data_IF_360313261113
#
_entry.id   IF_360313261113
#
_cell.length_a   1.000
_cell.length_b   1.000
_cell.length_c   1.000
_cell.angle_alpha   90.00
_cell.angle_beta   90.00
_cell.angle_gamma   90.00
#
_symmetry.space_group_name_H-M   'P 1'
#
loop_
_entity.id
_entity.type
_entity.pdbx_description
1 polymer ?
#
# COMPACT_ATOMS: atom_id res chain seq x y z
N UNK A 1 3.48 -5.38 3.04
CA UNK A 1 2.49 -4.82 1.96
C UNK A 1 3.19 -3.91 0.98
N UNK A 2 3.78 -3.75 -0.24
CA UNK A 2 4.70 -2.76 -1.14
C UNK A 2 3.97 -1.13 -1.16
N UNK A 3 4.68 -0.71 -0.42
CA UNK A 3 4.37 0.95 -0.44
C UNK A 3 3.48 1.70 -1.63
N UNK A 4 4.11 1.12 -2.69
CA UNK A 4 3.96 1.39 -4.39
C UNK A 4 2.35 1.10 -4.44
N UNK A 5 1.96 -0.21 -4.55
CA UNK A 5 0.41 -0.42 -4.12
C UNK A 5 -0.11 0.37 -3.77
N UNK A 6 -0.38 0.95 -2.83
CA UNK A 6 -0.41 1.69 -1.94
C UNK A 6 -0.73 3.25 -2.47
N UNK A 7 0.40 3.63 -2.55
CA UNK A 7 0.87 5.25 -3.19
C UNK A 7 0.27 5.45 -4.62
N UNK A 8 0.17 4.34 -5.66
CA UNK A 8 -0.21 4.59 -6.80
C UNK A 8 -1.52 4.33 -7.13
N UNK A 9 -2.48 3.83 -6.21
CA UNK A 9 -4.08 4.06 -6.43
C UNK A 9 -4.60 5.14 -6.01
N UNK A 10 -4.11 5.68 -4.82
CA UNK A 10 -4.62 6.99 -4.45
C UNK A 10 -4.37 8.09 -5.00
N UNK A 11 -2.60 8.44 -5.51
CA UNK A 11 -2.20 9.46 -5.83
C UNK A 11 -1.73 9.30 -7.39
N UNK A 12 -1.96 8.62 -8.34
CA UNK A 12 -1.96 8.70 -9.39
C UNK A 12 -3.18 9.33 -10.19
N UNK A 13 -2.86 10.11 -11.26
CA UNK A 13 -4.09 11.18 -11.88
C UNK A 13 -5.18 9.95 -12.75
N UNK A 14 -3.84 8.97 -13.28
CA UNK A 14 -5.14 7.71 -14.40
C UNK A 14 -5.49 7.04 -13.67
N UNK A 15 -5.86 6.82 -11.86
CA UNK A 15 -6.40 6.35 -10.81
C UNK A 15 -7.53 6.53 -10.51
N UNK A 16 -8.03 7.43 -10.63
CA UNK A 16 -9.37 8.42 -10.69
C UNK A 16 -10.63 7.34 -10.65
N UNK A 17 -11.78 7.37 -10.12
CA UNK A 17 -12.79 6.76 -10.53
C UNK A 17 -13.35 6.58 -11.95
N UNK A 18 -13.57 5.48 -12.42
CA UNK A 18 -14.27 4.30 -12.03
C UNK A 18 -12.99 3.06 -11.93
N UNK A 19 -11.93 3.58 -12.25
CA UNK A 19 -10.81 2.77 -12.33
C UNK A 19 -9.93 2.36 -11.54
N UNK A 20 -9.45 3.17 -9.85
CA UNK A 20 -9.11 2.70 -9.00
C UNK A 20 -9.42 3.91 -8.09
N UNK A 21 -8.90 3.92 -6.77
CA UNK A 21 -9.23 4.79 -5.61
C UNK A 21 -8.46 6.27 -5.74
N UNK A 22 -8.62 6.98 -6.05
CA UNK A 22 -7.97 8.06 -6.32
C UNK A 22 -9.63 9.19 -6.38
N UNK A 23 -10.21 9.17 -5.40
CA UNK A 23 -11.50 9.42 -4.78
C UNK A 23 -11.29 11.33 -4.82
N UNK A 24 -10.47 11.77 -4.51
CA UNK A 24 -9.30 13.01 -4.54
C UNK A 24 -9.55 13.80 -5.79
N UNK A 25 -10.22 12.85 -6.80
CA UNK A 25 -9.35 13.03 -8.16
C UNK A 25 -7.92 14.09 -8.38
N UNK A 26 -6.69 13.98 -7.55
CA UNK A 26 -6.09 14.50 -7.32
C UNK A 26 -5.02 14.24 -9.05
N UNK A 27 -5.02 15.19 -9.29
CA UNK A 27 -4.12 15.64 -10.45
C UNK A 27 -2.85 16.56 -10.58
N UNK A 28 -1.70 15.51 -9.80
CA UNK A 28 -0.49 15.94 -10.10
C UNK A 28 0.82 15.61 -10.64
N UNK A 29 1.03 16.36 -12.19
CA UNK A 29 1.89 16.22 -13.19
C UNK A 29 3.21 15.51 -11.98
N UNK A 30 3.46 16.29 -11.16
CA UNK A 30 4.95 15.14 -9.97
C UNK A 30 4.63 13.84 -9.59
N UNK A 31 3.27 14.04 -8.98
CA UNK A 31 3.47 12.21 -8.41
C UNK A 31 3.06 11.27 -9.76
N UNK A 32 2.43 11.53 -10.55
CA UNK A 32 2.59 10.46 -11.87
C UNK A 32 4.15 10.51 -12.76
N UNK A 33 4.67 11.51 -12.54
CA UNK A 33 6.53 11.04 -12.76
C UNK A 33 7.10 10.43 -11.59
N UNK A 34 7.09 10.49 -10.23
CA UNK A 34 7.54 9.63 -9.35
C UNK A 34 6.97 8.59 -9.22
N UNK A 35 5.45 8.29 -9.49
CA UNK A 35 5.06 6.62 -10.01
C UNK A 35 5.65 6.12 -11.04
N UNK A 36 6.00 7.04 -11.84
CA UNK A 36 6.92 5.94 -13.70
C UNK A 36 7.91 5.53 -13.10
N UNK A 37 8.97 6.74 -12.54
CA UNK A 37 9.90 6.11 -12.22
C UNK A 37 10.12 5.30 -11.07
N UNK A 38 9.34 4.97 -10.11
CA UNK A 38 9.17 3.97 -8.90
C UNK A 38 8.69 2.59 -9.60
N UNK A 39 7.95 2.87 -10.68
CA UNK A 39 7.10 1.31 -11.33
C UNK A 39 8.50 1.06 -12.45
N UNK A 40 9.38 1.93 -13.45
CA UNK A 40 10.56 1.39 -14.03
C UNK A 40 11.78 1.11 -13.89
N UNK A 41 12.09 1.54 -12.23
CA UNK A 41 12.92 1.36 -11.97
C UNK A 41 13.21 0.02 -10.58
N UNK A 42 13.82 -0.67 -11.49
CA UNK A 42 15.09 -2.58 -10.93
C UNK A 42 15.41 -2.27 -9.63
N UNK A 43 16.25 -1.19 -9.27
CA UNK A 43 17.33 -1.19 -7.67
C UNK A 43 16.44 -0.98 -6.94
N UNK A 44 16.23 -1.67 -5.91
CA UNK A 44 15.42 -1.48 -4.41
C UNK A 44 15.80 -0.19 -3.92
N UNK A 45 16.96 0.19 -3.65
CA UNK A 45 17.23 1.89 -3.16
C UNK A 45 16.97 2.73 -3.77
N UNK A 46 17.12 2.23 -4.98
CA UNK A 46 16.21 3.56 -6.11
C UNK A 46 15.29 2.99 -6.10
N UNK A 47 14.37 2.66 -6.11
CA UNK A 47 12.77 2.62 -5.97
C UNK A 47 12.36 3.54 -5.05
N UNK A 48 12.89 2.61 -3.70
CA UNK A 48 12.27 3.14 -2.52
C UNK A 48 12.71 4.77 -1.84
N UNK A 49 13.68 4.85 -2.79
CA UNK A 49 14.06 6.31 -2.78
C UNK A 49 13.07 7.67 -3.61
N UNK A 50 12.52 6.73 -5.07
CA UNK A 50 11.20 7.34 -5.46
C UNK A 50 10.32 7.54 -4.20
N UNK A 51 9.78 6.32 -4.03
CA UNK A 51 8.36 6.24 -3.11
C UNK A 51 8.75 6.88 -2.12
N UNK A 52 9.74 7.55 -1.33
CA UNK A 52 9.90 8.27 -0.10
C UNK A 52 9.68 9.77 -0.67
N UNK A 53 10.06 9.98 -1.94
CA UNK A 53 9.78 11.42 -2.74
C UNK A 53 8.78 11.92 -2.58
N UNK A 54 7.65 10.76 -3.23
CA UNK A 54 6.33 10.62 -3.31
C UNK A 54 5.65 10.85 -2.37
N UNK A 55 5.75 10.00 -1.16
CA UNK A 55 5.35 10.35 -0.38
C UNK A 55 5.46 11.58 0.58
N UNK A 56 6.85 11.88 0.41
CA UNK A 56 7.13 13.43 0.79
C UNK A 56 6.11 14.74 0.02
N UNK A 57 6.07 14.59 -0.97
CA UNK A 57 5.29 15.07 -1.96
C UNK A 57 4.23 15.49 -1.65
N UNK A 58 3.28 14.31 -1.47
CA UNK A 58 2.03 14.38 -1.21
C UNK A 58 1.59 14.65 0.31
N UNK A 59 2.79 14.71 1.35
CA UNK A 59 2.38 15.33 2.48
C UNK A 59 2.22 16.87 2.64
N UNK A 60 3.33 17.49 1.87
CA UNK A 60 3.39 18.88 1.65
C UNK A 60 2.38 18.91 0.28
N UNK A 61 1.72 18.43 -0.64
CA UNK A 61 0.41 19.05 -1.01
C UNK A 61 -0.33 18.63 -0.69
N UNK A 62 -0.67 18.40 1.07
CA UNK A 62 -1.78 18.07 1.93
C UNK A 62 -3.39 17.11 0.82
N UNK A 63 -2.73 16.20 -0.04
CA UNK A 63 -3.15 15.22 -0.85
C UNK A 63 -4.38 14.51 0.21
N UNK A 64 -3.68 14.02 1.68
CA UNK A 64 -4.43 13.10 2.50
C UNK A 64 -3.71 13.56 3.66
N UNK A 65 -4.91 13.29 4.37
CA UNK A 65 -4.53 13.53 6.21
C UNK A 65 -3.91 12.49 6.51
N UNK A 66 -2.90 11.70 6.94
CA UNK A 66 -2.25 10.55 7.53
C UNK A 66 -2.02 10.68 8.60
N UNK A 67 -3.39 9.49 9.26
CA UNK A 67 -3.29 9.82 11.26
C UNK A 67 -2.18 9.08 11.67
N UNK A 68 -2.76 7.56 11.15
CA UNK A 68 -2.07 6.31 12.18
C UNK A 68 -1.99 5.26 10.63
N UNK A 69 -1.47 3.69 11.57
CA UNK A 69 -1.22 2.97 10.47
C UNK A 69 -1.86 1.65 11.26
N UNK A 70 -3.58 1.32 10.46
CA UNK A 70 -4.30 0.08 11.11
C UNK A 70 -3.16 -0.87 11.57
N UNK A 71 -4.13 -1.23 12.65
CA UNK A 71 -3.51 -2.53 13.52
C UNK A 71 -4.72 -3.78 13.13
N UNK A 72 -4.54 -4.68 12.14
CA UNK A 72 -5.39 -5.66 12.11
C UNK A 72 -5.53 -6.95 12.91
N UNK A 73 -6.09 -6.60 14.11
CA UNK A 73 -6.30 -7.71 15.29
C UNK A 73 -6.43 -8.99 14.59
N UNK A 74 -6.30 -10.09 15.12
CA UNK A 74 -6.61 -11.42 14.87
C UNK A 74 -7.48 -12.45 15.41
N UNK A 75 -8.50 -12.67 16.11
CA UNK A 75 -8.79 -13.64 16.79
C UNK A 75 -8.85 -15.29 16.21
N UNK A 76 -8.12 -16.04 17.39
CA UNK A 76 -8.12 -17.69 17.25
C UNK A 76 -7.80 -18.34 18.14
N UNK A 77 -8.66 -19.57 17.80
CA UNK A 77 -8.91 -20.17 18.88
C UNK A 77 -7.72 -20.74 18.95
N UNK A 78 -7.37 -21.56 20.15
CA UNK A 78 -6.18 -22.18 20.87
C UNK A 78 -5.70 -22.91 19.89
N UNK A 79 -7.11 -23.86 19.38
CA UNK A 79 -7.10 -24.64 18.47
C UNK A 79 -6.46 -25.01 17.38
N UNK A 80 -6.31 -23.49 16.68
CA UNK A 80 -5.99 -23.24 15.43
C UNK A 80 -4.01 -23.30 15.62
N UNK A 81 -4.01 -23.96 14.59
CA UNK A 81 -2.35 -24.22 14.28
C UNK A 81 -1.74 -23.77 13.10
N UNK A 82 -0.35 -23.47 12.84
CA UNK A 82 0.02 -23.08 11.63
C UNK A 82 -0.56 -21.83 11.12
N UNK A 83 -1.35 -20.97 11.70
CA UNK A 83 -1.76 -19.74 11.56
C UNK A 83 -0.33 -18.46 11.60
N UNK A 84 0.13 -17.65 10.56
CA UNK A 84 0.47 -16.85 10.03
C UNK A 84 0.03 -15.86 10.21
N UNK A 85 0.40 -14.55 10.71
CA UNK A 85 -0.19 -12.94 11.18
C UNK A 85 0.22 -12.28 9.45
N UNK A 86 -0.80 -12.30 8.25
CA UNK A 86 -0.07 -11.64 7.20
C UNK A 86 0.22 -10.42 7.44
N UNK A 87 1.12 -9.48 6.98
CA UNK A 87 1.43 -8.44 6.52
C UNK A 87 0.36 -7.48 5.62
N UNK A 88 -0.82 -8.16 5.25
CA UNK A 88 -1.86 -8.20 4.24
C UNK A 88 -3.88 -8.61 5.10
N UNK A 89 -3.89 -8.04 3.92
CA UNK A 89 -5.70 -8.58 4.61
C UNK A 89 -5.89 -9.63 4.05
N UNK A 90 -4.94 -10.31 3.24
CA UNK A 90 -4.64 -11.51 2.85
C UNK A 90 -4.51 -12.48 3.70
N UNK A 91 -4.94 -13.58 3.92
CA UNK A 91 -4.15 -15.32 4.69
C UNK A 91 -4.23 -15.95 3.98
N UNK A 92 -3.23 -15.98 4.48
CA UNK A 92 -2.77 -17.90 3.76
C UNK A 92 -3.40 -18.89 4.43
N UNK A 93 -4.60 -19.55 4.51
CA UNK A 93 -5.02 -20.67 5.07
C UNK A 93 -4.10 -22.07 4.98
N UNK A 94 -3.19 -22.40 4.00
CA UNK A 94 -3.10 -23.50 3.42
C UNK A 94 -2.31 -24.48 4.39
N UNK A 95 -1.17 -23.30 5.77
CA UNK A 95 -0.33 -24.00 6.48
C UNK A 95 -1.47 -24.64 7.42
N UNK A 96 -2.83 -23.79 8.05
CA UNK A 96 -3.64 -23.90 9.17
C UNK A 96 -3.79 -25.44 9.31
N UNK A 97 -4.22 -25.62 10.40
CA UNK A 97 -4.99 -27.00 10.90
C UNK A 97 -5.63 -26.56 12.37
N UNK A 98 -6.54 -27.55 12.39
CA UNK A 98 -7.34 -28.11 13.86
C UNK A 98 -6.94 -28.69 14.58
N UNK A 99 -6.60 -28.59 16.07
CA UNK A 99 -6.18 -29.80 16.87
C UNK A 99 -7.68 -29.86 17.55
N UNK A 100 -7.74 -31.52 17.94
CA UNK A 100 -9.19 -31.63 18.41
C UNK A 100 -8.63 -31.58 20.17
#
# INVERSE_FOLDING_TARGET
MDPFFALVRFLQSSMAPPVSNNWGFINNPKFDELVTKARTTFDATARDAALAELHAASVDDAAFLYVAHDVGPRALSPKIKGFVQPKSWFVDFSPVSITQ
#
